data_IF_633011629592
#
_entry.id   IF_633011629592
#
_cell.length_a   1.000
_cell.length_b   1.000
_cell.length_c   1.000
_cell.angle_alpha   90.00
_cell.angle_beta   90.00
_cell.angle_gamma   90.00
#
_symmetry.space_group_name_H-M   'P 1'
#
loop_
_entity.id
_entity.type
_entity.pdbx_description
1 polymer ?
#
# COMPACT_ATOMS: atom_id res chain seq x y z
N UNK A 1 28.14 -2.02 -41.42
CA UNK A 1 27.79 -1.59 -40.71
C UNK A 1 26.72 -1.09 -39.71
N UNK A 2 25.82 -1.57 -39.38
CA UNK A 2 24.40 -1.56 -39.00
C UNK A 2 24.51 -0.94 -37.19
N UNK A 3 24.80 -0.04 -37.26
CA UNK A 3 24.33 0.63 -35.77
C UNK A 3 23.32 0.36 -34.73
N UNK A 4 24.23 -0.70 -33.51
CA UNK A 4 23.09 -0.59 -32.43
C UNK A 4 21.99 0.95 -31.78
N UNK A 5 21.11 0.91 -32.80
CA UNK A 5 19.94 1.82 -31.88
C UNK A 5 19.14 0.99 -30.92
N UNK A 6 18.89 -0.37 -30.78
CA UNK A 6 18.21 -1.14 -29.67
C UNK A 6 18.88 -1.21 -28.25
N UNK A 7 20.21 -0.43 -27.71
CA UNK A 7 20.86 -0.89 -26.65
C UNK A 7 20.38 0.24 -25.36
N UNK A 8 19.30 1.29 -26.13
CA UNK A 8 19.28 2.29 -25.36
C UNK A 8 17.68 2.45 -24.12
N UNK A 9 17.09 1.29 -24.33
CA UNK A 9 15.71 1.95 -23.78
C UNK A 9 15.33 1.10 -22.80
N UNK A 10 16.25 0.13 -22.24
CA UNK A 10 15.77 -0.69 -20.88
C UNK A 10 16.63 -0.38 -19.96
N UNK A 11 16.92 0.67 -19.65
CA UNK A 11 17.97 0.82 -18.06
C UNK A 11 17.04 2.28 -17.49
N UNK A 12 15.98 3.05 -17.55
CA UNK A 12 15.55 3.71 -16.75
C UNK A 12 14.99 3.58 -15.59
N UNK A 13 16.21 3.32 -14.66
CA UNK A 13 15.57 2.77 -12.77
C UNK A 13 14.77 4.04 -12.62
N UNK A 14 13.41 4.31 -11.82
CA UNK A 14 13.32 5.19 -10.80
C UNK A 14 13.96 5.94 -10.32
N UNK A 15 13.82 7.28 -10.17
CA UNK A 15 15.16 8.38 -9.71
C UNK A 15 14.22 8.31 -8.28
N UNK A 16 13.00 7.83 -7.92
CA UNK A 16 12.65 8.17 -6.34
C UNK A 16 12.80 7.34 -5.47
N UNK A 17 13.71 8.30 -4.65
CA UNK A 17 14.47 8.25 -2.95
C UNK A 17 14.20 6.77 -2.57
N UNK A 18 12.88 6.52 -2.50
CA UNK A 18 12.59 4.92 -1.88
C UNK A 18 13.10 3.72 -2.96
N UNK A 19 13.62 3.83 -4.19
CA UNK A 19 14.11 3.06 -4.76
C UNK A 19 15.56 2.84 -4.80
N UNK A 20 16.10 3.50 -3.55
CA UNK A 20 17.58 3.67 -3.18
C UNK A 20 17.55 2.62 -2.01
N UNK A 21 17.66 1.75 -1.43
CA UNK A 21 17.56 0.57 -0.37
C UNK A 21 18.27 0.85 0.47
N UNK A 22 19.37 2.00 0.85
CA UNK A 22 19.79 2.60 1.98
C UNK A 22 19.00 3.54 2.06
N UNK A 23 18.82 4.32 1.22
CA UNK A 23 17.92 5.94 1.90
C UNK A 23 16.32 4.98 2.59
N UNK A 24 16.22 3.84 1.75
CA UNK A 24 14.73 3.26 2.23
C UNK A 24 15.24 2.63 3.63
N UNK A 25 16.36 1.93 3.76
CA UNK A 25 16.60 1.61 5.46
C UNK A 25 16.67 2.19 6.12
N UNK A 26 17.08 3.84 5.85
CA UNK A 26 17.52 5.03 6.66
C UNK A 26 16.23 5.65 7.16
N UNK A 27 14.78 5.36 6.15
CA UNK A 27 13.76 6.10 6.36
C UNK A 27 12.74 5.03 7.15
N UNK A 28 12.91 3.79 6.69
CA UNK A 28 12.27 2.70 7.93
C UNK A 28 12.50 3.00 9.46
N UNK A 29 14.04 2.91 9.37
CA UNK A 29 14.47 3.03 10.70
C UNK A 29 14.27 4.55 11.54
N UNK A 30 13.98 5.71 10.78
CA UNK A 30 13.33 6.88 11.14
C UNK A 30 11.89 6.42 11.68
N UNK A 31 11.16 5.85 11.21
CA UNK A 31 9.54 5.64 11.37
C UNK A 31 9.44 4.74 12.72
N UNK A 32 10.36 4.09 12.29
CA UNK A 32 10.34 2.52 13.47
C UNK A 32 10.12 3.13 14.71
N UNK A 33 11.14 4.13 15.27
CA UNK A 33 11.06 4.91 16.59
C UNK A 33 10.12 6.42 16.63
N UNK A 34 9.12 6.48 16.21
CA UNK A 34 8.49 7.78 15.75
C UNK A 34 6.69 7.64 16.63
N UNK A 35 6.95 8.94 16.98
CA UNK A 35 5.31 8.49 17.35
C UNK A 35 4.32 8.24 16.54
N UNK A 36 2.94 7.59 16.79
CA UNK A 36 2.56 6.72 16.04
C UNK A 36 1.91 7.43 14.64
N UNK A 37 1.20 8.78 15.74
CA UNK A 37 0.79 9.51 14.60
C UNK A 37 1.47 10.08 13.64
N UNK A 38 2.56 10.47 13.91
CA UNK A 38 3.42 10.94 12.50
C UNK A 38 4.37 9.96 12.08
N UNK A 39 4.41 8.53 12.47
CA UNK A 39 4.79 7.59 11.66
C UNK A 39 3.58 7.31 10.48
N UNK A 40 2.38 7.34 11.04
CA UNK A 40 1.52 7.06 9.59
C UNK A 40 1.37 8.09 8.74
N UNK A 41 1.49 9.37 9.49
CA UNK A 41 1.28 10.39 8.37
C UNK A 41 2.34 10.36 7.59
N UNK A 42 3.77 10.49 7.70
CA UNK A 42 4.31 9.77 6.81
C UNK A 42 4.72 9.00 6.22
N UNK A 43 4.17 7.56 6.27
CA UNK A 43 4.28 6.81 5.56
C UNK A 43 3.08 7.09 4.88
N UNK A 44 2.07 7.39 4.66
CA UNK A 44 0.88 8.17 4.09
C UNK A 44 1.46 8.77 2.76
N UNK A 45 2.62 10.10 3.61
CA UNK A 45 2.86 11.09 2.64
C UNK A 45 3.78 10.10 1.74
N UNK A 46 4.44 8.86 1.91
CA UNK A 46 5.58 8.34 1.25
C UNK A 46 4.67 7.61 -0.02
N UNK A 47 3.35 6.97 0.47
CA UNK A 47 2.68 6.54 -0.50
C UNK A 47 2.02 7.22 -1.31
N UNK A 48 1.95 8.60 -1.11
CA UNK A 48 1.42 9.78 -2.03
C UNK A 48 2.77 10.06 -3.19
N UNK A 49 3.73 9.82 -2.78
CA UNK A 49 4.76 10.03 -3.46
C UNK A 49 5.12 9.11 -4.64
N UNK A 50 4.96 7.72 -3.77
CA UNK A 50 5.33 6.67 -5.00
C UNK A 50 3.81 6.30 -5.93
N UNK A 51 2.99 6.77 -5.43
CA UNK A 51 1.83 6.97 -6.58
C UNK A 51 2.29 7.37 -7.67
N UNK A 52 3.15 8.92 -7.41
CA UNK A 52 3.49 9.59 -8.63
C UNK A 52 5.11 8.97 -9.34
N UNK A 53 5.58 7.73 -8.90
CA UNK A 53 6.40 7.91 -9.05
C UNK A 53 6.63 6.77 -10.48
N UNK A 54 7.36 7.12 -11.55
CA UNK A 54 7.44 6.66 -12.77
C UNK A 54 8.55 5.51 -13.31
N UNK A 55 8.36 4.88 -13.73
CA UNK A 55 9.91 3.45 -13.84
C UNK A 55 9.69 3.11 -13.03
N UNK A 56 9.09 2.59 -11.94
CA UNK A 56 9.17 1.84 -11.03
C UNK A 56 9.14 0.28 -10.94
N UNK A 57 9.91 -0.57 -10.92
CA UNK A 57 9.98 -2.15 -11.25
C UNK A 57 8.87 -2.33 -10.40
N UNK A 58 7.76 -3.24 -11.20
CA UNK A 58 6.50 -3.66 -9.96
C UNK A 58 6.57 -4.92 -8.91
N UNK A 59 7.59 -5.44 -9.19
CA UNK A 59 8.28 -6.15 -7.70
C UNK A 59 8.67 -5.28 -6.84
N UNK A 60 9.73 -3.90 -7.15
CA UNK A 60 10.27 -3.70 -6.57
C UNK A 60 9.58 -2.56 -6.02
N UNK A 61 8.55 -2.11 -6.59
CA UNK A 61 7.26 -1.08 -5.93
C UNK A 61 6.78 -1.45 -4.88
N UNK A 62 6.00 -3.28 -5.02
CA UNK A 62 5.48 -3.90 -3.40
C UNK A 62 6.42 -4.16 -2.70
N UNK A 63 7.47 -4.25 -2.90
CA UNK A 63 8.36 -4.44 -1.92
C UNK A 63 8.63 -3.52 -0.90
N UNK A 64 8.71 -1.91 -1.46
CA UNK A 64 8.78 -1.00 -1.20
C UNK A 64 7.38 -1.02 0.01
N UNK A 65 6.27 -0.99 -0.58
CA UNK A 65 5.00 -0.30 -0.28
C UNK A 65 4.96 -1.49 0.84
N UNK A 66 5.21 -2.29 0.93
CA UNK A 66 5.51 -4.13 1.83
C UNK A 66 5.86 -3.72 3.10
N UNK A 67 7.21 -3.09 3.24
CA UNK A 67 8.46 -2.79 4.11
C UNK A 67 7.98 -1.55 4.72
N UNK A 68 7.27 -0.46 3.72
CA UNK A 68 6.84 0.73 4.71
C UNK A 68 5.38 0.34 5.59
N UNK A 69 4.98 -0.60 5.16
CA UNK A 69 3.65 -1.35 5.71
C UNK A 69 3.83 -1.62 7.10
N UNK A 70 4.73 -2.50 6.71
CA UNK A 70 5.16 -3.57 7.97
C UNK A 70 5.84 -2.58 9.09
N UNK A 71 6.63 -1.31 8.78
CA UNK A 71 6.61 -0.63 9.90
C UNK A 71 5.55 -0.07 10.21
N UNK A 72 4.58 0.57 9.72
CA UNK A 72 3.47 1.58 10.08
C UNK A 72 2.38 0.47 11.12
N UNK A 73 2.26 -0.93 10.87
CA UNK A 73 1.40 -1.49 11.49
C UNK A 73 1.58 -1.32 12.92
N UNK A 74 2.66 -1.48 13.74
CA UNK A 74 2.11 -1.38 14.76
C UNK A 74 1.79 0.07 15.61
N UNK A 75 2.32 1.26 14.71
CA UNK A 75 1.69 2.63 14.86
C UNK A 75 0.14 3.05 14.44
N UNK A 76 -0.54 1.93 13.48
CA UNK A 76 -1.80 2.16 13.03
C UNK A 76 -2.50 1.31 14.13
N UNK A 77 -1.72 0.19 14.69
CA UNK A 77 -2.47 -0.81 15.74
C UNK A 77 -2.73 0.65 16.99
N UNK A 78 -1.86 0.84 17.41
CA UNK A 78 -1.76 2.25 18.27
C UNK A 78 -2.85 2.74 18.34
N UNK A 79 -3.21 4.08 17.36
CA UNK A 79 -3.97 4.43 16.80
C UNK A 79 -5.64 4.32 16.90
N UNK A 80 -5.33 2.89 16.31
CA UNK A 80 -6.76 2.32 16.35
C UNK A 80 -7.20 1.87 17.94
N UNK A 81 -6.37 1.63 18.84
CA UNK A 81 -6.57 1.32 20.06
C UNK A 81 -7.13 3.13 20.67
N UNK A 82 -5.96 3.84 21.09
CA UNK A 82 -6.73 5.17 20.99
C UNK A 82 -7.59 5.45 20.23
N UNK A 83 -8.28 5.53 19.35
CA UNK A 83 -9.78 5.89 18.98
C UNK A 83 -10.79 4.98 20.11
N UNK A 84 -10.42 3.49 19.99
CA UNK A 84 -11.15 2.75 20.78
C UNK A 84 -11.80 2.87 21.84
N UNK A 85 -10.29 3.17 22.71
CA UNK A 85 -10.42 2.89 24.25
C UNK A 85 -10.19 4.17 25.30
N UNK A 86 -9.80 5.31 24.22
CA UNK A 86 -9.19 6.10 25.41
C UNK A 86 -10.76 6.76 26.02
N UNK A 87 -10.40 7.23 27.23
CA UNK A 87 -12.05 7.64 27.67
C UNK A 87 -11.69 9.39 27.58
N UNK A 88 -12.77 9.72 27.03
CA UNK A 88 -12.65 11.16 26.54
C UNK A 88 -12.22 11.79 25.29
N UNK A 89 -12.05 10.92 24.28
CA UNK A 89 -11.53 12.23 23.15
C UNK A 89 -12.68 13.27 22.92
N UNK A 90 -12.56 14.41 22.82
CA UNK A 90 -13.06 15.09 22.02
C UNK A 90 -13.40 14.81 20.05
N UNK A 91 -14.62 15.09 19.58
CA UNK A 91 -14.85 14.94 18.24
C UNK A 91 -13.49 15.43 17.41
N UNK A 92 -12.72 16.28 17.46
CA UNK A 92 -11.95 16.46 16.55
C UNK A 92 -10.90 15.57 16.89
N UNK A 93 -10.49 15.33 18.49
CA UNK A 93 -9.37 14.52 17.76
C UNK A 93 -9.89 12.94 17.07
N UNK A 94 -11.17 12.23 17.89
CA UNK A 94 -11.70 11.31 17.39
C UNK A 94 -12.04 11.14 15.91
N UNK A 95 -12.74 12.39 14.95
CA UNK A 95 -12.27 12.49 13.97
C UNK A 95 -11.04 12.64 13.03
N UNK A 96 -10.20 13.00 14.29
CA UNK A 96 -8.05 13.03 13.24
C UNK A 96 -7.77 11.27 13.26
N UNK A 97 -8.17 10.71 14.09
CA UNK A 97 -7.84 9.62 14.84
C UNK A 97 -8.58 8.53 13.20
N UNK A 98 -9.91 8.89 13.32
CA UNK A 98 -10.50 7.96 12.38
C UNK A 98 -10.04 8.57 10.66
N UNK A 99 -10.08 9.51 10.57
CA UNK A 99 -9.56 9.66 9.00
C UNK A 99 -8.27 9.34 8.84
N UNK A 100 -7.30 9.90 9.38
CA UNK A 100 -5.93 9.18 8.82
C UNK A 100 -6.14 7.57 9.26
N UNK A 101 -6.81 6.57 10.04
CA UNK A 101 -6.67 5.44 10.27
C UNK A 101 -7.39 4.74 8.90
N UNK A 102 -8.42 5.09 8.54
CA UNK A 102 -9.47 5.27 7.24
C UNK A 102 -8.60 5.39 5.72
N UNK A 103 -7.87 6.56 6.11
CA UNK A 103 -7.38 7.27 5.03
C UNK A 103 -6.31 6.70 4.70
N UNK A 104 -5.30 5.85 5.22
CA UNK A 104 -4.51 5.00 5.48
C UNK A 104 -4.67 3.55 4.69
N UNK A 105 -5.49 3.13 4.76
CA UNK A 105 -6.11 1.67 4.97
C UNK A 105 -6.30 1.63 2.98
N UNK A 106 -6.98 2.84 2.84
CA UNK A 106 -7.62 3.38 1.52
C UNK A 106 -6.50 3.34 0.66
N UNK A 107 -5.29 3.52 1.26
CA UNK A 107 -3.92 3.91 0.28
C UNK A 107 -2.97 2.56 0.10
N UNK A 108 -2.90 1.57 1.10
CA UNK A 108 -2.40 0.23 1.10
C UNK A 108 -2.90 -0.23 0.47
N UNK A 109 -4.25 -0.49 0.43
CA UNK A 109 -5.76 -1.42 -0.64
C UNK A 109 -5.14 -0.83 -2.29
N UNK A 110 -5.43 0.53 -2.13
CA UNK A 110 -5.11 0.93 -3.76
C UNK A 110 -3.76 1.18 -4.48
N UNK A 111 -2.73 1.23 -3.49
CA UNK A 111 -1.39 0.49 -4.09
C UNK A 111 -1.10 -0.62 -4.17
N UNK A 112 -1.53 -2.25 -2.95
CA UNK A 112 -1.66 -3.01 -3.48
C UNK A 112 -2.57 -3.38 -5.16
N UNK A 113 -3.74 -2.90 -5.09
CA UNK A 113 -4.56 -3.14 -6.31
C UNK A 113 -3.89 -2.85 -7.40
N UNK A 114 -2.90 -1.35 -7.57
CA UNK A 114 -2.17 -1.07 -8.50
C UNK A 114 -1.27 -1.99 -8.84
N UNK A 115 -0.38 -2.73 -7.74
CA UNK A 115 0.83 -3.68 -8.34
C UNK A 115 0.23 -4.67 -8.86
N UNK A 116 -1.13 -5.53 -8.47
CA UNK A 116 -1.75 -6.23 -9.23
C UNK A 116 -2.04 -5.98 -10.79
N UNK A 117 -2.77 -4.75 -11.14
CA UNK A 117 -3.00 -3.94 -12.70
C UNK A 117 -1.80 -4.32 -13.09
N UNK A 118 -0.94 -3.51 -12.84
CA UNK A 118 0.34 -3.19 -13.58
C UNK A 118 1.39 -4.22 -13.87
N UNK A 119 0.94 -5.73 -12.85
CA UNK A 119 1.72 -7.18 -13.56
C UNK A 119 0.88 -7.27 -14.24
N UNK A 120 -0.42 -7.73 -14.62
CA UNK A 120 -1.10 -8.01 -15.30
C UNK A 120 -1.36 -7.54 -16.93
N UNK A 121 -1.11 -5.74 -17.12
CA UNK A 121 -0.87 -5.17 -17.96
C UNK A 121 0.65 -5.45 -18.90
N UNK A 122 1.09 -5.72 -18.11
CA UNK A 122 2.69 -6.02 -18.93
C UNK A 122 2.93 -7.49 -18.37
N UNK A 123 2.64 -8.76 -18.44
CA UNK A 123 2.85 -10.14 -17.57
C UNK A 123 4.23 -10.26 -18.17
N UNK A 124 5.12 -10.38 -19.49
CA UNK A 124 5.93 -10.67 -19.73
C UNK A 124 7.41 -9.93 -19.62
N UNK A 125 6.69 -8.88 -18.54
CA UNK A 125 8.21 -7.73 -17.84
C UNK A 125 8.96 -8.87 -17.08
N UNK A 126 10.14 -8.50 -16.56
CA UNK A 126 10.98 -9.28 -15.12
C UNK A 126 10.36 -8.71 -14.39
N UNK A 127 9.83 -7.29 -14.13
CA UNK A 127 8.95 -7.59 -12.99
C UNK A 127 7.94 -8.00 -12.38
N UNK A 128 7.30 -7.97 -13.56
CA UNK A 128 5.44 -8.84 -13.27
C UNK A 128 6.23 -10.33 -13.21
N UNK A 129 6.95 -10.79 -13.67
CA UNK A 129 7.32 -11.91 -13.42
C UNK A 129 8.01 -12.59 -11.96
N UNK A 130 9.07 -11.66 -11.41
CA UNK A 130 9.07 -11.42 -10.21
C UNK A 130 8.24 -11.50 -9.36
N UNK A 131 7.29 -10.39 -9.47
CA UNK A 131 5.78 -10.06 -8.63
C UNK A 131 5.24 -11.29 -8.33
N UNK A 132 5.11 -12.28 -9.23
CA UNK A 132 4.57 -13.47 -9.48
C UNK A 132 4.57 -14.15 -7.48
N UNK A 133 5.25 -14.29 -7.04
CA UNK A 133 5.87 -14.61 -5.93
C UNK A 133 5.58 -13.95 -4.43
N UNK A 134 4.81 -12.90 -4.63
CA UNK A 134 4.60 -11.87 -4.06
C UNK A 134 2.74 -11.39 -4.28
N UNK A 135 2.11 -11.66 -5.37
CA UNK A 135 1.10 -11.62 -5.75
C UNK A 135 -0.23 -12.13 -4.92
N UNK A 136 0.26 -13.35 -3.88
CA UNK A 136 -0.91 -13.60 -3.55
C UNK A 136 -0.95 -13.03 -1.98
N UNK A 137 0.48 -12.13 -1.29
CA UNK A 137 0.33 -11.11 -0.80
C UNK A 137 -0.33 -9.79 -0.82
N UNK A 138 0.13 -9.51 -2.02
CA UNK A 138 -0.80 -8.14 -2.56
C UNK A 138 -2.26 -8.46 -2.22
N UNK A 139 -2.82 -9.80 -3.03
CA UNK A 139 -4.38 -9.32 -2.82
C UNK A 139 -4.75 -9.86 -1.33
N UNK A 140 -3.88 -10.18 -0.30
CA UNK A 140 -4.37 -10.75 0.89
C UNK A 140 -4.25 -9.21 1.54
N UNK A 141 -3.57 -8.30 1.47
CA UNK A 141 -2.68 -6.86 1.91
C UNK A 141 -4.45 -6.18 1.61
N UNK A 142 -4.77 -6.08 0.61
CA UNK A 142 -5.89 -5.36 -0.33
C UNK A 142 -6.89 -5.92 0.19
N UNK A 143 -7.35 -6.76 0.42
CA UNK A 143 -8.33 -7.44 1.07
C UNK A 143 -8.72 -7.27 2.46
N UNK A 144 -7.65 -7.22 3.11
CA UNK A 144 -6.88 -6.69 4.78
C UNK A 144 -7.62 -5.73 5.09
N UNK A 145 -6.69 -4.56 4.06
CA UNK A 145 -7.31 -3.50 4.19
C UNK A 145 -8.54 -2.59 3.90
N UNK A 146 -9.45 -3.25 3.44
CA UNK A 146 -10.47 -3.08 2.57
C UNK A 146 -11.69 -3.20 3.90
N UNK A 147 -11.27 -4.38 4.58
CA UNK A 147 -11.81 -5.25 5.37
C UNK A 147 -12.21 -4.28 6.74
N UNK A 148 -10.49 -3.88 6.92
CA UNK A 148 -10.47 -2.62 8.13
C UNK A 148 -11.29 -1.58 7.79
N UNK A 149 -11.58 -0.62 6.69
CA UNK A 149 -12.10 0.04 5.97
C UNK A 149 -13.54 0.34 6.41
N UNK A 150 -14.28 -1.28 6.55
CA UNK A 150 -15.82 -1.62 6.57
C UNK A 150 -15.63 -1.71 7.79
N UNK A 151 -14.71 -1.50 8.85
CA UNK A 151 -14.83 -1.52 10.33
C UNK A 151 -14.90 -0.46 10.67
N UNK A 152 -14.06 0.10 9.98
CA UNK A 152 -14.04 2.21 10.32
C UNK A 152 -14.99 2.54 9.95
N UNK A 153 -15.87 2.55 9.11
CA UNK A 153 -17.45 2.96 8.69
C UNK A 153 -18.03 2.23 9.75
N UNK A 154 -18.27 1.12 10.28
CA UNK A 154 -19.50 0.98 11.13
C UNK A 154 -19.03 1.49 12.51
N UNK A 155 -17.71 1.70 13.00
CA UNK A 155 -17.78 2.43 14.20
C UNK A 155 -18.86 4.00 14.09
N UNK A 156 -19.07 4.20 12.88
CA UNK A 156 -19.35 5.48 12.69
C UNK A 156 -21.32 5.38 12.24
N UNK A 157 -21.42 4.02 12.42
CA UNK A 157 -22.97 3.77 10.91
C UNK A 157 -22.71 4.55 9.70
N UNK A 158 -21.45 4.58 9.30
CA UNK A 158 -21.28 5.10 8.01
C UNK A 158 -21.61 4.67 6.87
N UNK A 159 -22.87 4.81 5.68
CA UNK A 159 -23.51 4.75 4.93
C UNK A 159 -22.38 4.45 3.33
N UNK A 160 -22.89 3.92 2.52
CA UNK A 160 -22.25 3.83 1.37
C UNK A 160 -21.18 2.91 1.04
N UNK A 161 -21.34 1.47 1.43
CA UNK A 161 -19.61 0.50 1.25
C UNK A 161 -20.38 -0.07 -0.55
N UNK A 162 -20.33 0.61 -1.09
CA UNK A 162 -20.62 -0.44 -2.19
C UNK A 162 -19.15 -0.74 -2.78
N UNK A 163 -18.57 0.49 -3.08
CA UNK A 163 -17.47 0.71 -3.64
C UNK A 163 -16.39 -0.29 -2.83
N UNK A 164 -16.28 -0.43 -1.89
CA UNK A 164 -15.70 -1.03 -0.58
C UNK A 164 -15.98 -2.80 -1.15
N UNK A 165 -17.25 -3.03 -0.83
CA UNK A 165 -17.64 -4.40 -1.48
C UNK A 165 -17.33 -5.56 -2.72
N UNK A 166 -17.65 -4.23 -3.98
CA UNK A 166 -16.83 -4.13 -5.14
C UNK A 166 -15.21 -4.57 -5.24
N UNK A 167 -14.66 -3.64 -4.92
CA UNK A 167 -13.12 -4.25 -4.77
C UNK A 167 -12.63 -5.51 -3.66
N UNK A 168 -13.39 -5.64 -3.09
CA UNK A 168 -13.68 -6.69 -1.98
C UNK A 168 -13.78 -8.05 -2.79
N UNK A 169 -14.64 -7.96 -3.80
CA UNK A 169 -15.13 -8.82 -5.02
C UNK A 169 -14.24 -9.44 -5.88
N UNK A 170 -14.12 -8.09 -6.22
CA UNK A 170 -12.55 -8.52 -7.48
C UNK A 170 -11.57 -8.91 -6.90
N UNK A 171 -10.97 -8.62 -5.31
CA UNK A 171 -9.77 -9.33 -5.13
C UNK A 171 -10.33 -10.86 -4.85
N UNK A 172 -11.31 -11.29 -4.26
CA UNK A 172 -11.77 -12.21 -3.89
C UNK A 172 -11.56 -13.39 -5.70
N UNK A 173 -11.99 -12.73 -6.45
CA UNK A 173 -12.14 -13.30 -7.68
C UNK A 173 -10.56 -13.72 -8.15
N UNK A 174 -9.57 -12.85 -7.83
CA UNK A 174 -8.60 -12.94 -8.39
C UNK A 174 -7.59 -13.89 -7.20
N UNK A 175 -8.13 -14.04 -6.08
CA UNK A 175 -7.45 -15.22 -5.27
C UNK A 175 -8.28 -16.72 -5.54
N UNK A 176 -9.17 -16.58 -5.75
CA UNK A 176 -9.84 -18.01 -6.74
C UNK A 176 -9.46 -18.48 -7.85
N UNK A 177 -9.06 -17.26 -8.93
CA UNK A 177 -8.49 -17.47 -10.26
C UNK A 177 -6.56 -18.44 -10.00
N UNK A 178 -5.75 -18.06 -8.95
CA UNK A 178 -4.85 -18.30 -8.25
C UNK A 178 -4.83 -19.49 -7.89
N UNK A 179 -5.69 -20.23 -7.38
CA UNK A 179 -5.88 -21.57 -6.14
C UNK A 179 -6.50 -22.24 -7.30
N UNK A 180 -7.01 -21.93 -8.47
CA UNK A 180 -7.18 -23.00 -9.83
C UNK A 180 -5.82 -23.41 -11.03
N UNK A 181 -5.10 -22.19 -10.93
CA UNK A 181 -4.20 -22.60 -11.56
C UNK A 181 -2.55 -23.33 -11.03
#
# INVERSE_FOLDING_TARGET
MILNFFAKRSDKRSDHPLADGKELKRILAELHVDKAAKAVDEVSGWFDSLQRAENFRVDHYFDVIRQLDDVAQPHLLRLARDYLLSPRLSKFEEERLWTRSYGYLGQIAALCTGCIERARLDPKSKGSDAFKASLPLAIVRSQAARRCQLKWLAYRYGANVEDLWKSLGATYLDADALALG
#
